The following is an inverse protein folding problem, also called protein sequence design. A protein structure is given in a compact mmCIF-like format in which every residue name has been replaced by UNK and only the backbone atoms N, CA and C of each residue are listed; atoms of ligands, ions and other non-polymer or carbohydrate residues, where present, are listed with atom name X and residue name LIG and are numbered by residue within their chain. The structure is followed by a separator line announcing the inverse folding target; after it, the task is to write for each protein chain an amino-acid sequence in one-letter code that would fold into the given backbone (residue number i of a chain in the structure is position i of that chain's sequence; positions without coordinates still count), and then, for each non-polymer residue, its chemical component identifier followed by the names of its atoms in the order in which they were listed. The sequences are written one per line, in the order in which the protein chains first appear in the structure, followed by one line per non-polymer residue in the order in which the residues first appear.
data_IF_322190618908
#
_entry.id   IF_322190618908
#
_cell.length_a   1.000
_cell.length_b   1.000
_cell.length_c   1.000
_cell.angle_alpha   90.00
_cell.angle_beta   90.00
_cell.angle_gamma   90.00
#
_symmetry.space_group_name_H-M   'P 1'
#
loop_
_entity.id
_entity.type
_entity.pdbx_description
1 polymer ?
#
# COMPACT_ATOMS: atom_id res chain seq x y z
N UNK A 1 -17.17 21.99 7.83
CA UNK A 1 -17.54 20.72 7.14
C UNK A 1 -17.10 20.17 5.79
N UNK A 2 -15.67 19.66 5.57
CA UNK A 2 -15.70 19.36 4.78
C UNK A 2 -16.07 18.71 3.53
N UNK A 3 -17.23 19.24 2.40
CA UNK A 3 -17.98 18.20 1.97
C UNK A 3 -16.57 17.41 0.87
N UNK A 4 -17.13 15.69 1.71
CA UNK A 4 -16.19 15.00 1.22
C UNK A 4 -17.09 14.45 -0.18
N UNK A 5 -16.33 14.93 -1.58
CA UNK A 5 -16.74 14.69 -2.54
C UNK A 5 -16.83 13.04 -3.02
N UNK A 6 -18.13 12.71 -2.52
CA UNK A 6 -17.54 11.02 -3.00
C UNK A 6 -17.88 10.98 -4.36
N UNK A 7 -16.85 9.86 -5.13
CA UNK A 7 -17.70 9.40 -7.14
C UNK A 7 -18.35 8.75 -6.79
N UNK A 8 -19.81 8.38 -6.49
CA UNK A 8 -20.51 7.37 -6.46
C UNK A 8 -20.40 6.42 -7.77
N UNK A 9 -20.44 6.94 -9.39
CA UNK A 9 -20.25 6.76 -10.45
C UNK A 9 -18.82 5.56 -10.55
N UNK A 10 -19.07 3.73 -10.68
CA UNK A 10 -18.14 2.95 -11.15
C UNK A 10 -17.52 3.32 -11.91
N UNK A 11 -18.16 3.44 -13.28
CA UNK A 11 -17.53 4.13 -14.26
C UNK A 11 -16.66 5.38 -14.53
N UNK A 12 -17.04 6.17 -13.51
CA UNK A 12 -16.74 7.45 -13.31
C UNK A 12 -15.08 7.21 -12.56
N UNK A 13 -15.77 6.42 -11.45
CA UNK A 13 -13.89 5.99 -10.93
C UNK A 13 -12.90 5.17 -11.86
N UNK A 14 -13.72 4.02 -12.75
CA UNK A 14 -12.59 3.70 -13.24
C UNK A 14 -11.68 5.02 -14.69
N UNK A 15 -12.55 5.62 -15.18
CA UNK A 15 -11.91 7.10 -16.08
C UNK A 15 -10.99 7.69 -15.44
N UNK A 16 -11.36 7.98 -14.04
CA UNK A 16 -10.08 8.85 -13.38
C UNK A 16 -9.09 7.69 -13.21
N UNK A 17 -8.86 6.60 -12.82
CA UNK A 17 -7.81 6.07 -12.35
C UNK A 17 -7.37 6.05 -13.66
N UNK A 18 -7.66 5.84 -14.93
CA UNK A 18 -7.23 5.60 -16.38
C UNK A 18 -6.56 6.96 -16.13
N UNK A 19 -7.41 8.13 -16.12
CA UNK A 19 -6.71 9.70 -16.73
C UNK A 19 -5.68 9.87 -15.29
N UNK A 20 -5.53 9.77 -14.33
CA UNK A 20 -4.15 9.82 -13.00
C UNK A 20 -3.02 9.08 -13.43
N UNK A 21 -2.92 7.66 -14.34
CA UNK A 21 -2.09 6.74 -14.28
C UNK A 21 -1.31 7.20 -15.69
N UNK A 22 -2.35 8.30 -16.09
CA UNK A 22 -1.74 8.82 -18.02
C UNK A 22 -1.98 7.78 -18.65
N UNK A 23 -2.71 6.87 -18.97
CA UNK A 23 -2.88 5.46 -19.77
C UNK A 23 -4.83 6.04 -20.15
N UNK A 24 -5.13 4.94 -21.21
CA UNK A 24 -6.16 5.00 -21.72
C UNK A 24 -7.00 3.66 -20.59
N UNK A 25 -8.23 3.91 -20.61
CA UNK A 25 -9.05 2.75 -20.34
C UNK A 25 -9.42 1.44 -20.59
N UNK A 26 -8.24 0.94 -21.54
CA UNK A 26 -8.50 -0.24 -22.83
C UNK A 26 -7.06 -0.55 -21.99
N UNK A 27 -6.12 -0.10 -22.02
CA UNK A 27 -4.87 -0.27 -21.28
C UNK A 27 -4.67 -0.52 -20.10
N UNK A 28 -5.46 0.38 -19.18
CA UNK A 28 -6.00 0.14 -17.57
C UNK A 28 -6.03 -1.29 -17.04
N UNK A 29 -7.06 -2.07 -17.89
CA UNK A 29 -7.41 -3.55 -17.80
C UNK A 29 -6.37 -4.04 -17.89
N UNK A 30 -5.03 -4.32 -18.82
CA UNK A 30 -3.86 -4.90 -18.55
C UNK A 30 -2.99 -4.68 -17.37
N UNK A 31 -3.46 -3.36 -16.93
CA UNK A 31 -1.82 -2.93 -15.73
C UNK A 31 -2.87 -3.15 -14.97
N UNK A 32 -4.11 -3.62 -14.60
CA UNK A 32 -4.92 -4.10 -13.28
C UNK A 32 -4.53 -5.84 -13.08
N UNK A 33 -3.89 -6.13 -13.94
CA UNK A 33 -3.84 -7.95 -14.18
C UNK A 33 -4.88 -8.70 -14.99
N UNK A 34 -5.70 -7.93 -15.19
CA UNK A 34 -7.24 -9.00 -15.90
C UNK A 34 -6.81 -9.02 -17.58
N UNK A 35 -6.68 -9.82 -17.83
CA UNK A 35 -6.67 -11.24 -18.99
C UNK A 35 -7.13 -10.22 -20.27
N UNK A 36 -8.97 -10.08 -19.55
CA UNK A 36 -10.07 -9.80 -20.42
C UNK A 36 -10.91 -8.03 -20.25
N UNK A 37 -10.82 -7.56 -20.61
CA UNK A 37 -11.79 -6.29 -21.29
C UNK A 37 -13.00 -6.25 -20.64
N UNK A 38 -13.17 -8.02 -20.41
CA UNK A 38 -14.92 -8.02 -20.25
C UNK A 38 -15.01 -7.42 -18.99
N UNK A 39 -14.61 -7.89 -17.80
CA UNK A 39 -14.46 -6.90 -16.69
C UNK A 39 -14.62 -5.25 -16.20
N UNK A 40 -14.16 -4.93 -17.07
CA UNK A 40 -13.68 -3.61 -17.00
C UNK A 40 -14.74 -3.05 -17.66
N UNK A 41 -15.17 -3.45 -18.99
CA UNK A 41 -16.57 -2.67 -20.27
C UNK A 41 -17.64 -3.26 -19.22
N UNK A 42 -18.17 -4.07 -18.34
CA UNK A 42 -19.29 -4.31 -17.67
C UNK A 42 -19.31 -3.35 -16.57
N UNK A 43 -18.26 -2.46 -16.43
CA UNK A 43 -18.45 -1.53 -14.94
C UNK A 43 -18.32 0.06 -15.77
N UNK A 44 -18.08 -0.06 -17.19
CA UNK A 44 -17.73 1.52 -17.90
C UNK A 44 -18.91 1.38 -18.43
N UNK A 45 -19.67 0.18 -19.10
CA UNK A 45 -21.21 0.49 -19.69
C UNK A 45 -22.28 0.31 -18.76
N UNK A 46 -21.97 0.68 -16.96
CA UNK A 46 -23.14 0.14 -16.44
C UNK A 46 -24.10 -0.85 -16.06
N UNK A 47 -22.95 -2.43 -16.49
CA UNK A 47 -24.09 -3.32 -16.60
C UNK A 47 -23.44 -3.71 -15.24
N UNK A 48 -22.34 -2.95 -14.32
CA UNK A 48 -22.46 -3.51 -12.79
C UNK A 48 -23.23 -1.82 -11.90
N UNK A 49 -23.49 -2.04 -10.69
CA UNK A 49 -23.72 -0.74 -9.82
C UNK A 49 -22.77 -0.46 -8.90
N UNK A 50 -21.84 -1.89 -8.55
CA UNK A 50 -20.82 -1.27 -7.80
C UNK A 50 -19.49 -1.94 -8.54
N UNK A 51 -18.44 -1.90 -7.70
CA UNK A 51 -16.88 -2.08 -7.70
C UNK A 51 -17.31 -2.82 -6.82
N UNK A 52 -16.93 -4.33 -6.89
CA UNK A 52 -16.56 -5.31 -6.25
C UNK A 52 -14.90 -5.16 -5.23
N UNK A 53 -15.20 -6.01 -3.89
CA UNK A 53 -14.41 -5.83 -3.46
C UNK A 53 -13.10 -7.19 -3.99
N UNK A 54 -13.48 -8.31 -4.39
CA UNK A 54 -12.69 -8.92 -5.16
C UNK A 54 -11.90 -8.33 -6.33
N UNK A 55 -12.39 -7.16 -7.17
CA UNK A 55 -12.06 -6.53 -7.83
C UNK A 55 -10.64 -5.59 -7.60
N UNK A 56 -11.64 -4.44 -6.69
CA UNK A 56 -10.66 -3.55 -5.89
C UNK A 56 -9.38 -3.90 -5.32
N UNK A 57 -9.47 -5.53 -4.52
CA UNK A 57 -8.04 -6.22 -4.23
C UNK A 57 -6.83 -6.60 -5.19
N UNK A 58 -7.71 -6.87 -6.74
CA UNK A 58 -6.95 -7.64 -7.20
C UNK A 58 -6.26 -6.51 -7.77
N UNK A 59 -6.81 -5.20 -8.65
CA UNK A 59 -6.45 -3.94 -9.37
C UNK A 59 -5.17 -3.26 -8.24
N UNK A 60 -5.63 -3.11 -7.05
CA UNK A 60 -4.53 -2.95 -5.71
C UNK A 60 -3.55 -3.21 -5.68
N UNK A 61 -3.10 -5.28 -5.77
CA UNK A 61 -1.95 -6.05 -5.90
C UNK A 61 -1.43 -5.85 -7.21
N UNK A 62 -2.03 -5.16 -8.11
CA UNK A 62 -0.83 -5.20 -9.39
C UNK A 62 -0.89 -3.65 -9.66
N UNK A 63 -1.38 -2.60 -9.04
CA UNK A 63 -0.93 -1.11 -8.84
C UNK A 63 -1.34 -0.90 -7.63
N UNK A 64 -0.31 -0.90 -6.89
CA UNK A 64 -0.52 -0.51 -5.26
C UNK A 64 -0.56 0.91 -4.92
N UNK A 65 -0.09 2.12 -6.23
CA UNK A 65 -0.32 3.17 -6.22
C UNK A 65 -1.59 3.76 -5.91
N UNK A 66 -2.57 2.75 -6.45
CA UNK A 66 -4.38 3.32 -6.23
C UNK A 66 -5.02 2.85 -5.10
N UNK A 67 -5.62 4.09 -4.55
CA UNK A 67 -6.36 4.11 -3.46
C UNK A 67 -7.58 3.07 -3.41
N UNK A 68 -7.46 1.83 -2.93
CA UNK A 68 -8.56 0.75 -2.53
C UNK A 68 -9.71 1.80 -1.85
N UNK A 69 -9.69 2.79 -1.34
CA UNK A 69 -10.92 3.72 -0.74
C UNK A 69 -11.66 4.24 -1.93
N UNK A 70 -10.55 4.60 -3.06
CA UNK A 70 -11.39 5.47 -4.06
C UNK A 70 -12.01 4.18 -4.61
N UNK A 71 -11.77 3.48 -5.02
CA UNK A 71 -11.93 1.88 -5.93
C UNK A 71 -13.56 1.83 -5.45
N UNK A 72 -13.67 1.20 -3.86
CA UNK A 72 -14.73 0.89 -3.60
C UNK A 72 -15.59 1.96 -2.88
N UNK A 73 -15.47 3.16 -2.42
CA UNK A 73 -16.16 4.11 -2.00
C UNK A 73 -15.83 5.13 -3.00
N UNK A 74 -15.08 5.21 -3.62
CA UNK A 74 -15.53 7.13 -4.23
C UNK A 74 -14.80 8.23 -3.27
N UNK A 75 -13.69 7.68 -2.48
CA UNK A 75 -13.13 8.77 -1.69
C UNK A 75 -12.02 9.28 -2.39
N UNK A 76 -11.54 10.25 -2.47
CA UNK A 76 -10.33 10.99 -2.94
C UNK A 76 -9.64 10.72 -1.88
N UNK A 77 -8.00 10.46 -1.83
CA UNK A 77 -7.14 10.75 -3.25
C UNK A 77 -7.34 9.20 -4.28
N UNK A 78 -7.26 9.89 -6.05
CA UNK A 78 -7.38 8.77 -7.00
C UNK A 78 -6.13 7.63 -6.71
N UNK A 79 -5.10 8.01 -6.32
CA UNK A 79 -3.50 7.64 -6.49
C UNK A 79 -3.18 8.05 -4.76
N UNK A 80 -2.61 7.60 -4.16
CA UNK A 80 -1.88 7.25 -2.85
C UNK A 80 -0.15 8.16 -3.30
N UNK A 81 -0.48 9.05 -3.21
CA UNK A 81 0.79 9.84 -2.75
C UNK A 81 1.89 10.15 -1.96
N UNK A 82 1.17 9.32 -0.52
CA UNK A 82 2.36 9.42 0.54
C UNK A 82 2.46 8.06 0.97
N UNK A 83 3.73 7.79 1.02
CA UNK A 83 4.76 6.63 0.96
C UNK A 83 4.18 6.00 2.19
N UNK A 84 3.83 6.56 3.73
CA UNK A 84 3.23 5.67 4.83
C UNK A 84 2.05 5.31 3.91
N UNK A 85 1.20 5.96 3.81
CA UNK A 85 0.10 5.19 3.27
C UNK A 85 0.09 4.16 2.35
N UNK A 86 0.91 3.90 1.39
CA UNK A 86 0.75 2.80 0.63
C UNK A 86 1.93 1.66 0.67
N UNK A 87 3.06 2.28 1.86
CA UNK A 87 3.08 0.72 2.36
C UNK A 87 2.54 0.01 3.40
N UNK A 88 1.21 1.17 3.85
CA UNK A 88 0.18 0.46 4.72
C UNK A 88 -0.37 -0.36 3.78
N UNK A 89 -1.01 -0.14 2.90
CA UNK A 89 -2.21 -0.47 2.10
C UNK A 89 -1.33 -1.88 1.16
N UNK A 90 0.05 -1.66 1.12
CA UNK A 90 0.48 -3.22 0.70
C UNK A 90 0.80 -4.10 1.90
N UNK A 91 0.92 -3.67 3.00
CA UNK A 91 1.29 -4.51 4.29
C UNK A 91 -0.32 -4.79 4.44
N UNK A 92 -1.47 -4.12 4.40
CA UNK A 92 -2.76 -4.89 4.65
C UNK A 92 -2.79 -6.10 3.58
N UNK A 93 -3.15 -5.88 1.95
CA UNK A 93 -3.24 -6.28 0.96
C UNK A 93 -2.71 -7.65 0.97
N UNK A 94 -1.38 -7.81 1.76
CA UNK A 94 -0.28 -8.79 1.56
C UNK A 94 0.77 -9.00 0.34
N UNK A 95 0.71 -7.57 -0.28
CA UNK A 95 1.23 -7.24 -0.96
C UNK A 95 3.05 -6.46 -0.70
N UNK A 96 3.13 -7.00 0.60
CA UNK A 96 4.69 -6.52 0.71
C UNK A 96 5.55 -7.39 0.08
N UNK A 97 6.53 -6.20 -0.75
CA UNK A 97 7.33 -6.88 -0.95
C UNK A 97 8.34 -7.75 -0.11
N UNK A 98 8.87 -9.08 -0.82
CA UNK A 98 9.25 -10.22 -0.13
C UNK A 98 10.54 -9.05 0.78
N UNK A 99 10.29 -9.20 2.11
CA UNK A 99 11.30 -8.99 3.24
C UNK A 99 12.52 -9.15 2.92
N UNK A 100 13.60 -8.93 1.79
CA UNK A 100 14.61 -9.62 1.07
C UNK A 100 15.56 -9.96 2.27
N UNK A 101 16.20 -11.29 2.13
CA UNK A 101 17.26 -12.28 3.46
C UNK A 101 17.88 -10.82 3.66
N UNK A 102 18.56 -9.41 3.02
CA UNK A 102 19.13 -8.92 3.10
C UNK A 102 18.31 -7.82 3.95
N UNK A 103 17.52 -7.51 3.83
CA UNK A 103 16.56 -6.49 4.81
C UNK A 103 16.84 -7.07 6.19
N UNK A 104 16.48 -8.11 6.27
CA UNK A 104 16.33 -9.18 7.18
C UNK A 104 17.75 -9.13 8.38
N UNK A 105 18.72 -9.34 7.83
CA UNK A 105 19.85 -9.69 7.91
C UNK A 105 20.38 -7.81 8.19
N UNK A 106 20.20 -7.17 7.89
CA UNK A 106 20.69 -5.72 8.26
C UNK A 106 19.90 -5.52 9.46
N UNK A 107 18.31 -5.73 9.49
CA UNK A 107 17.75 -5.26 10.84
C UNK A 107 18.07 -6.18 11.89
N UNK A 108 18.51 -7.49 11.75
CA UNK A 108 19.16 -8.46 12.91
C UNK A 108 21.07 -7.67 13.32
N UNK A 109 21.37 -6.74 12.63
CA UNK A 109 22.99 -6.55 12.39
C UNK A 109 22.86 -5.32 13.36
N UNK A 110 21.42 -4.07 13.16
CA UNK A 110 21.59 -3.08 13.79
C UNK A 110 21.43 -3.54 15.18
N UNK A 111 20.38 -4.54 15.60
CA UNK A 111 19.86 -4.94 16.27
C UNK A 111 20.67 -5.65 17.76
N UNK A 112 21.95 -6.35 16.89
CA UNK A 112 23.05 -7.05 17.90
C UNK A 112 24.08 -6.22 18.12
N UNK A 113 24.25 -4.82 17.21
CA UNK A 113 25.17 -3.68 17.96
C UNK A 113 24.78 -3.33 18.73
N UNK A 114 23.41 -2.90 18.76
CA UNK A 114 22.52 -2.04 20.38
C UNK A 114 22.91 -2.74 20.90
N UNK A 115 22.14 -3.98 21.09
CA UNK A 115 22.56 -4.79 22.34
C UNK A 115 23.90 -4.96 22.48
N UNK A 116 24.83 -5.27 22.05
CA UNK A 116 26.65 -5.13 22.36
C UNK A 116 27.02 -3.53 23.04
N UNK A 117 26.53 -2.25 22.87
CA UNK A 117 26.45 -1.02 23.05
C UNK A 117 25.62 -0.87 24.59
N UNK A 118 24.47 -1.20 24.57
CA UNK A 118 23.69 -1.41 26.07
C UNK A 118 25.06 -2.44 27.10
N UNK A 119 25.38 -3.56 26.48
CA UNK A 119 26.26 -4.42 27.67
C UNK A 119 27.14 -3.65 28.09
N UNK A 120 27.74 -2.83 27.45
CA UNK A 120 29.57 -2.12 27.45
C UNK A 120 28.81 -1.52 28.51
N UNK A 121 28.04 -0.43 27.76
CA UNK A 121 26.93 0.93 28.71
C UNK A 121 26.87 -0.27 30.98
N UNK A 122 26.29 -1.22 30.49
CA UNK A 122 26.12 -2.04 31.88
C UNK A 122 27.38 -2.30 32.48
N UNK A 123 28.34 -2.48 31.73
CA UNK A 123 29.58 -3.15 32.34
C UNK A 123 30.25 -2.25 32.91
N UNK A 124 30.38 -0.64 32.40
CA UNK A 124 30.83 0.46 32.79
C UNK A 124 30.16 0.75 34.09
N UNK A 125 28.46 1.00 33.94
CA UNK A 125 28.53 1.24 35.21
C UNK A 125 28.57 0.55 36.30
N UNK A 126 28.82 -0.81 36.08
CA UNK A 126 29.21 -1.77 37.28
C UNK A 126 30.55 -1.40 37.73
N UNK A 127 31.27 -1.39 36.91
CA UNK A 127 32.96 -0.91 37.26
C UNK A 127 33.07 0.51 38.19
N UNK A 128 32.28 0.93 37.98
CA UNK A 128 31.67 2.54 38.41
C UNK A 128 30.80 2.64 40.08
N UNK A 129 30.07 1.63 39.99
CA UNK A 129 29.49 1.15 41.07
C UNK A 129 29.83 0.02 42.14
N UNK A 130 31.34 -0.01 41.92
CA UNK A 130 32.26 -1.04 42.82
C UNK A 130 32.21 -0.86 44.31
N UNK A 131 31.47 -1.19 45.35
CA UNK A 131 31.37 -0.80 46.41
C UNK A 131 32.73 -0.18 47.32
N UNK A 132 32.96 1.04 47.75
CA UNK A 132 34.27 0.99 48.25
C UNK A 132 34.14 0.28 49.65
N UNK A 133 34.80 -0.49 49.78
CA UNK A 133 35.78 -1.41 50.70
C UNK A 133 36.62 -0.49 51.85
#
# INVERSE_FOLDING_TARGET
MEEKTIIENPAERIKMIAKAMGITVRDLSNKLGYKTQSTLSSIIYGKTSSITVTFAENAVKHCPEINYLFLTKGELPVLIVDNSILQLQKQMLGVADEITNQQILAKLDVIAKTQIRILKEIEELKKTNKPLD
#
